data_IF_304478281315
#
_entry.id   IF_304478281315
#
_cell.length_a   1.000
_cell.length_b   1.000
_cell.length_c   1.000
_cell.angle_alpha   90.00
_cell.angle_beta   90.00
_cell.angle_gamma   90.00
#
_symmetry.space_group_name_H-M   'P 1'
#
loop_
_entity.id
_entity.type
_entity.pdbx_description
1 polymer ?
#
# COMPACT_ATOMS: atom_id res chain seq x y z
N UNK A 1 23.89 20.80 0.07
CA UNK A 1 24.64 20.41 1.54
C UNK A 1 24.06 19.35 2.14
N UNK A 2 23.88 17.79 1.98
CA UNK A 2 23.08 17.00 2.82
C UNK A 2 23.75 16.84 4.25
N UNK A 3 22.87 17.41 4.77
CA UNK A 3 22.86 16.79 6.28
C UNK A 3 23.15 15.59 6.86
N UNK A 4 23.66 15.13 6.86
CA UNK A 4 23.77 13.66 7.16
C UNK A 4 23.54 14.16 9.00
N UNK A 5 22.25 13.20 8.99
CA UNK A 5 22.16 13.20 10.63
C UNK A 5 22.32 11.96 11.51
N UNK A 6 23.70 12.05 12.09
CA UNK A 6 23.93 10.88 12.84
C UNK A 6 23.12 10.14 13.73
N UNK A 7 22.13 10.53 14.43
CA UNK A 7 20.94 10.26 15.33
C UNK A 7 20.27 9.14 14.25
N UNK A 8 19.87 9.97 12.90
CA UNK A 8 19.11 9.11 12.22
C UNK A 8 19.75 7.26 11.75
N UNK A 9 20.96 8.02 11.18
CA UNK A 9 21.65 6.69 10.99
C UNK A 9 22.20 5.67 12.52
N UNK A 10 22.48 5.99 12.90
CA UNK A 10 22.06 5.65 14.26
C UNK A 10 20.74 4.56 14.77
N UNK A 11 19.57 5.10 14.68
CA UNK A 11 18.12 4.65 14.61
C UNK A 11 17.79 3.91 13.78
N UNK A 12 18.10 3.87 12.03
CA UNK A 12 17.85 3.02 11.30
C UNK A 12 19.44 1.75 11.84
N UNK A 13 20.42 2.02 11.85
CA UNK A 13 21.07 0.80 12.68
C UNK A 13 20.88 -0.16 13.51
N UNK A 14 20.03 0.56 14.73
CA UNK A 14 19.75 -0.09 15.36
C UNK A 14 18.18 -1.09 15.63
N UNK A 15 17.65 0.13 14.87
CA UNK A 15 16.15 -0.83 14.36
C UNK A 15 16.54 -1.93 12.96
N UNK A 16 17.76 -1.39 12.51
CA UNK A 16 18.25 -2.69 11.25
C UNK A 16 18.86 -4.51 12.31
N UNK A 17 19.17 -3.92 13.61
CA UNK A 17 19.82 -4.37 14.38
C UNK A 17 19.05 -5.55 15.02
N UNK A 18 17.92 -4.33 15.81
CA UNK A 18 16.63 -5.43 16.49
C UNK A 18 15.75 -6.02 16.01
N UNK A 19 15.34 -5.66 13.85
CA UNK A 19 15.01 -6.92 13.59
C UNK A 19 16.18 -7.91 12.99
N UNK A 20 17.57 -7.51 12.65
CA UNK A 20 18.43 -9.14 12.67
C UNK A 20 18.12 -9.75 13.65
N UNK A 21 18.39 -9.20 14.80
CA UNK A 21 18.09 -10.21 16.21
C UNK A 21 16.78 -11.07 16.43
N UNK A 22 15.53 -10.20 16.05
CA UNK A 22 14.16 -10.98 15.80
C UNK A 22 14.10 -11.92 14.50
N UNK A 23 14.96 -11.73 14.15
CA UNK A 23 15.09 -12.82 12.59
C UNK A 23 15.38 -13.97 13.02
N UNK A 24 16.42 -13.86 13.95
CA UNK A 24 17.23 -15.30 14.18
C UNK A 24 18.48 -14.99 13.71
N UNK A 25 19.62 -15.28 14.43
CA UNK A 25 21.26 -15.00 13.91
C UNK A 25 21.28 -15.64 12.99
N UNK A 26 22.59 -15.41 11.92
CA UNK A 26 23.61 -15.72 11.62
C UNK A 26 23.16 -17.43 10.22
N UNK A 27 21.63 -17.47 9.76
CA UNK A 27 21.77 -17.62 8.17
C UNK A 27 21.97 -16.70 7.51
N UNK A 28 23.03 -17.67 6.08
CA UNK A 28 22.62 -16.48 4.76
C UNK A 28 21.29 -16.58 4.46
N UNK A 29 21.28 -15.19 3.90
CA UNK A 29 19.67 -14.96 3.10
C UNK A 29 19.79 -15.88 2.13
N UNK A 30 18.81 -17.20 2.46
CA UNK A 30 19.12 -18.39 1.57
C UNK A 30 18.66 -17.88 -0.03
N UNK A 31 18.51 -17.81 -0.72
CA UNK A 31 18.42 -17.32 -2.30
C UNK A 31 17.03 -17.58 -2.20
N UNK A 32 16.01 -17.69 -1.56
CA UNK A 32 14.56 -18.11 -2.44
C UNK A 32 14.58 -18.06 -3.57
N UNK A 33 14.51 -19.04 -4.11
CA UNK A 33 14.18 -19.27 -5.40
C UNK A 33 13.04 -18.43 -5.87
N UNK A 34 13.07 -17.41 -6.63
CA UNK A 34 11.91 -16.44 -7.17
C UNK A 34 10.72 -17.33 -7.27
N UNK A 35 9.80 -17.46 -6.75
CA UNK A 35 8.55 -18.20 -6.40
C UNK A 35 8.18 -16.90 -7.81
N UNK A 36 7.37 -17.93 -8.79
CA UNK A 36 6.21 -17.16 -9.44
C UNK A 36 5.82 -16.05 -9.39
N UNK A 37 5.97 -14.90 -9.65
CA UNK A 37 5.46 -13.71 -9.26
C UNK A 37 3.92 -13.95 -9.37
N UNK A 38 2.84 -12.92 -9.39
CA UNK A 38 1.33 -13.44 -9.49
C UNK A 38 0.93 -13.22 -10.89
N UNK A 39 1.96 -12.34 -10.94
CA UNK A 39 1.99 -12.28 -13.10
C UNK A 39 2.48 -13.50 -14.20
N UNK A 40 3.00 -14.39 -13.28
CA UNK A 40 3.26 -15.42 -14.28
C UNK A 40 2.19 -16.40 -14.36
N UNK A 41 1.32 -16.77 -13.47
CA UNK A 41 0.58 -17.67 -13.17
C UNK A 41 -0.47 -17.14 -14.48
N UNK A 42 -1.14 -17.89 -15.14
CA UNK A 42 -2.04 -17.29 -16.34
C UNK A 42 -3.61 -17.40 -15.75
N UNK A 43 -4.10 -16.06 -16.09
CA UNK A 43 -5.32 -15.92 -15.71
C UNK A 43 -5.95 -16.70 -16.35
N UNK A 44 -7.35 -17.30 -15.89
CA UNK A 44 -8.16 -18.17 -16.31
C UNK A 44 -8.61 -18.06 -17.84
N UNK A 45 -8.76 -16.90 -17.91
CA UNK A 45 -9.30 -16.00 -19.27
C UNK A 45 -8.35 -15.95 -20.25
N UNK A 46 -7.10 -16.40 -19.97
CA UNK A 46 -5.71 -16.30 -20.92
C UNK A 46 -5.19 -15.16 -20.81
N UNK A 47 -3.85 -15.06 -21.00
CA UNK A 47 -2.51 -13.87 -20.72
C UNK A 47 -3.19 -12.45 -20.77
N UNK A 48 -3.78 -12.15 -19.98
CA UNK A 48 -3.70 -10.71 -20.18
C UNK A 48 -2.03 -10.10 -20.34
N UNK A 49 -1.33 -9.33 -21.00
CA UNK A 49 -0.04 -8.62 -20.59
C UNK A 49 0.11 -7.26 -19.43
N UNK A 50 -1.32 -7.15 -18.72
CA UNK A 50 -1.57 -6.60 -17.98
C UNK A 50 -1.98 -7.03 -16.82
N UNK A 51 -1.72 -8.36 -15.92
CA UNK A 51 -2.28 -8.75 -14.85
C UNK A 51 -2.81 -7.99 -13.81
N UNK A 52 -1.99 -6.84 -13.52
CA UNK A 52 -2.23 -5.68 -12.21
C UNK A 52 -3.39 -4.42 -12.63
N UNK A 53 -3.63 -4.56 -14.53
CA UNK A 53 -4.50 -3.35 -14.56
C UNK A 53 -5.98 -3.79 -14.26
N UNK A 54 -6.38 -5.14 -14.25
CA UNK A 54 -8.04 -5.57 -14.18
C UNK A 54 -8.27 -5.35 -12.83
N UNK A 55 -7.41 -5.37 -11.52
CA UNK A 55 -7.90 -5.33 -10.26
C UNK A 55 -8.74 -6.75 -10.07
N UNK A 56 -9.15 -7.58 -10.79
CA UNK A 56 -9.85 -8.62 -10.26
C UNK A 56 -9.64 -10.11 -9.62
N UNK A 57 -8.22 -9.88 -9.42
CA UNK A 57 -7.68 -11.02 -8.66
C UNK A 57 -8.60 -11.58 -7.33
N UNK A 58 -9.64 -10.88 -6.54
CA UNK A 58 -10.18 -11.34 -5.45
C UNK A 58 -11.53 -12.89 -6.40
N UNK A 59 -11.90 -12.06 -7.45
CA UNK A 59 -12.61 -13.45 -8.32
C UNK A 59 -11.87 -13.92 -9.30
N UNK A 60 -10.95 -13.84 -9.84
CA UNK A 60 -10.45 -14.63 -10.54
C UNK A 60 -9.46 -15.60 -10.35
N UNK A 61 -8.72 -15.17 -9.19
CA UNK A 61 -7.61 -15.86 -8.46
C UNK A 61 -7.66 -15.78 -6.81
N UNK A 62 -9.02 -16.46 -6.45
CA UNK A 62 -9.27 -16.45 -5.06
C UNK A 62 -7.86 -17.39 -4.19
N UNK A 63 -7.40 -18.29 -4.59
CA UNK A 63 -6.65 -19.05 -4.17
C UNK A 63 -5.15 -18.51 -3.95
N UNK A 64 -4.89 -17.50 -4.93
CA UNK A 64 -3.28 -16.29 -4.39
C UNK A 64 -3.91 -15.60 -3.67
N UNK A 65 -5.05 -14.64 -3.42
CA UNK A 65 -5.46 -13.95 -2.57
C UNK A 65 -5.27 -14.79 -1.31
N UNK A 66 -5.97 -15.77 -1.09
CA UNK A 66 -5.90 -16.28 0.20
C UNK A 66 -4.71 -16.99 0.68
N UNK A 67 -3.43 -17.65 -0.53
CA UNK A 67 -2.49 -17.17 -0.04
C UNK A 67 -1.31 -16.23 0.75
N UNK A 68 -2.03 -14.83 0.18
CA UNK A 68 -1.97 -13.61 0.91
C UNK A 68 -2.04 -13.32 2.07
N UNK A 69 -3.34 -13.70 2.14
CA UNK A 69 -4.27 -13.54 2.97
C UNK A 69 -3.64 -14.75 4.77
N UNK A 70 -3.35 -15.80 4.22
CA UNK A 70 -2.88 -16.53 5.32
C UNK A 70 -1.43 -15.99 6.09
N UNK A 71 -0.70 -15.59 4.99
CA UNK A 71 0.76 -14.92 5.09
C UNK A 71 0.71 -13.85 6.07
N UNK A 72 -0.99 -12.72 6.35
CA UNK A 72 -0.97 -12.06 7.01
C UNK A 72 -1.23 -11.08 6.35
N UNK A 73 -1.77 -10.75 5.28
CA UNK A 73 -2.17 -9.28 4.67
C UNK A 73 -3.54 -8.89 5.90
N UNK A 74 -3.75 -7.69 5.66
CA UNK A 74 -5.17 -7.21 6.33
C UNK A 74 -5.93 -6.66 5.24
N UNK A 75 -5.54 -6.34 4.30
CA UNK A 75 -5.96 -5.81 3.16
C UNK A 75 -5.87 -6.63 1.83
N UNK A 76 -6.82 -6.02 0.76
CA UNK A 76 -6.29 -6.77 -0.35
C UNK A 76 -6.80 -5.68 -1.33
N UNK A 77 -6.60 -5.10 -2.49
CA UNK A 77 -6.58 -4.46 -3.70
C UNK A 77 -7.57 -5.25 -4.75
N UNK A 78 -8.83 -4.59 -4.74
CA UNK A 78 -9.71 -5.18 -6.23
C UNK A 78 -10.21 -3.73 -7.13
N UNK A 79 -10.77 -3.74 -8.32
CA UNK A 79 -10.44 -3.39 -9.12
C UNK A 79 -12.58 -3.60 -9.48
N UNK A 80 -12.56 -2.27 -10.68
CA UNK A 80 -14.09 -1.90 -11.26
C UNK A 80 -14.54 -3.41 -11.68
N UNK A 81 -15.39 -4.12 -11.45
CA UNK A 81 -16.26 -5.29 -11.83
C UNK A 81 -16.48 -6.41 -11.39
N UNK A 82 -15.46 -6.65 -9.87
CA UNK A 82 -15.52 -6.95 -8.70
C UNK A 82 -16.43 -7.10 -8.72
N UNK A 83 -17.02 -8.69 -8.74
CA UNK A 83 -18.24 -9.52 -8.41
C UNK A 83 -18.50 -9.63 -7.07
N UNK A 84 -19.58 -10.69 -6.83
CA UNK A 84 -19.52 -11.25 -5.13
C UNK A 84 -18.53 -11.84 -5.03
N UNK A 85 -17.80 -11.73 -3.87
CA UNK A 85 -16.87 -12.54 -2.73
C UNK A 85 -17.26 -12.58 -1.60
N UNK A 86 -16.46 -13.63 -1.53
CA UNK A 86 -16.73 -14.70 0.20
C UNK A 86 -16.77 -13.04 1.01
N UNK A 87 -17.50 -13.47 2.14
CA UNK A 87 -17.97 -12.16 3.26
C UNK A 87 -16.50 -12.06 3.74
N UNK A 88 -15.89 -13.03 4.55
CA UNK A 88 -14.20 -13.48 4.84
C UNK A 88 -13.62 -12.36 3.77
N UNK A 89 -13.38 -11.92 2.76
CA UNK A 89 -12.62 -11.17 2.25
C UNK A 89 -13.33 -9.81 1.69
N UNK A 90 -14.16 -9.88 1.75
CA UNK A 90 -15.02 -8.34 1.42
C UNK A 90 -14.43 -7.63 2.16
N UNK A 91 -14.68 -7.42 3.52
CA UNK A 91 -14.16 -6.62 4.11
C UNK A 91 -12.47 -6.40 4.60
N UNK A 92 -12.20 -6.82 3.57
CA UNK A 92 -10.69 -6.69 3.52
C UNK A 92 -10.12 -6.27 2.11
N UNK A 93 -11.51 -5.83 1.13
CA UNK A 93 -11.37 -4.82 -0.09
C UNK A 93 -10.92 -3.42 0.07
N UNK A 94 -9.87 -3.56 0.00
CA UNK A 94 -10.22 -2.04 -1.07
C UNK A 94 -10.33 -1.71 -2.82
N UNK A 95 -11.61 -1.21 -2.86
CA UNK A 95 -12.09 -0.97 -4.46
C UNK A 95 -11.74 0.04 -4.95
N UNK A 96 -11.10 -0.17 -5.99
CA UNK A 96 -9.67 0.64 -6.77
C UNK A 96 -10.07 1.52 -8.00
N UNK A 97 -9.91 2.67 -8.51
CA UNK A 97 -9.92 3.49 -9.35
C UNK A 97 -8.92 4.51 -9.74
N UNK A 98 -7.66 4.26 -10.06
CA UNK A 98 -6.52 5.36 -10.25
C UNK A 98 -6.19 5.42 -11.36
N UNK A 99 -6.79 5.33 -12.72
CA UNK A 99 -6.72 5.18 -13.88
C UNK A 99 -6.77 7.46 -13.93
N UNK A 100 -5.89 7.48 -14.35
CA UNK A 100 -6.10 9.37 -14.94
C UNK A 100 -6.87 9.74 -15.29
N UNK A 101 -8.01 8.75 -16.54
CA UNK A 101 -8.95 9.31 -17.37
C UNK A 101 -9.84 9.18 -16.38
N UNK A 102 -10.33 8.39 -15.21
CA UNK A 102 -11.32 7.89 -14.03
C UNK A 102 -12.40 8.93 -14.38
N UNK A 103 -13.48 8.70 -15.00
CA UNK A 103 -14.79 9.43 -14.97
C UNK A 103 -15.79 9.66 -13.78
N UNK A 104 -16.45 10.23 -13.57
CA UNK A 104 -17.83 10.51 -12.52
C UNK A 104 -18.16 9.48 -12.15
N UNK A 105 -18.73 8.81 -13.48
CA UNK A 105 -19.81 7.61 -13.60
C UNK A 105 -18.72 6.16 -13.56
N UNK A 106 -17.88 5.93 -13.63
CA UNK A 106 -16.76 4.78 -13.04
C UNK A 106 -16.87 5.12 -11.38
N UNK A 107 -16.53 6.19 -10.68
CA UNK A 107 -16.56 6.45 -9.13
C UNK A 107 -17.93 6.21 -8.47
N UNK A 108 -18.78 6.31 -9.55
CA UNK A 108 -20.59 6.20 -8.86
C UNK A 108 -20.69 4.49 -8.77
N UNK A 109 -20.20 3.85 -9.99
CA UNK A 109 -20.23 2.34 -10.05
C UNK A 109 -19.34 1.23 -8.88
N UNK A 110 -18.08 2.04 -8.81
CA UNK A 110 -17.04 1.59 -7.66
C UNK A 110 -18.03 1.55 -6.18
N UNK A 111 -18.23 2.74 -6.05
CA UNK A 111 -19.00 3.15 -4.91
C UNK A 111 -20.66 2.43 -5.01
N UNK A 112 -21.04 1.75 -6.14
CA UNK A 112 -22.06 1.01 -5.81
C UNK A 112 -21.87 -0.14 -5.84
N UNK A 113 -20.98 -0.97 -6.19
CA UNK A 113 -20.04 -1.79 -6.25
C UNK A 113 -19.96 -2.19 -4.63
N UNK A 114 -18.59 -0.68 -3.94
CA UNK A 114 -18.61 -1.26 -2.68
C UNK A 114 -19.33 -1.07 -1.35
N UNK A 115 -20.61 -0.61 -1.88
CA UNK A 115 -22.02 -0.52 -0.91
C UNK A 115 -22.40 -1.97 -1.21
N UNK A 116 -22.17 -2.33 -2.10
CA UNK A 116 -23.36 -3.72 -2.44
C UNK A 116 -22.76 -5.12 -1.35
N UNK A 117 -21.38 -5.46 -1.83
CA UNK A 117 -20.42 -6.36 -1.27
C UNK A 117 -20.16 -5.88 0.00
N UNK A 118 -19.93 -4.94 0.02
CA UNK A 118 -19.77 -4.28 2.04
C UNK A 118 -18.22 -3.95 2.05
N UNK A 119 -17.67 -3.72 0.93
CA UNK A 119 -16.30 -3.63 0.96
C UNK A 119 -15.48 -2.86 2.02
N UNK A 120 -14.45 -2.88 2.13
CA UNK A 120 -12.97 -2.10 3.62
C UNK A 120 -13.41 -0.58 3.22
N UNK A 121 -12.62 -0.59 1.70
CA UNK A 121 -12.77 0.72 1.40
C UNK A 121 -12.92 1.15 -0.29
N UNK A 122 -13.41 2.35 -0.82
CA UNK A 122 -12.98 2.59 -2.16
C UNK A 122 -11.85 4.03 -2.47
N UNK A 123 -10.66 3.35 -2.88
CA UNK A 123 -9.64 4.13 -3.27
C UNK A 123 -10.38 4.87 -4.62
N UNK A 124 -9.17 6.25 -4.58
CA UNK A 124 -9.42 6.86 -5.58
C UNK A 124 -8.47 8.34 -5.24
N UNK A 125 -8.35 8.79 -6.58
CA UNK A 125 -7.56 9.80 -6.96
C UNK A 125 -8.19 10.98 -5.76
N UNK A 126 -7.47 12.04 -5.41
CA UNK A 126 -7.47 13.32 -4.17
C UNK A 126 -9.19 13.72 -4.98
N UNK A 127 -8.71 14.25 -6.15
CA UNK A 127 -10.28 14.85 -7.02
C UNK A 127 -11.92 14.39 -6.49
N UNK A 128 -11.45 13.13 -6.19
CA UNK A 128 -13.14 12.40 -6.40
C UNK A 128 -13.28 11.74 -4.88
N UNK A 129 -12.55 12.42 -4.20
CA UNK A 129 -12.83 12.17 -2.31
C UNK A 129 -14.08 12.96 -2.08
N UNK A 130 -14.41 14.03 -2.59
CA UNK A 130 -15.82 14.29 -2.11
C UNK A 130 -17.09 13.80 -2.70
N UNK A 131 -16.97 13.23 -4.17
CA UNK A 131 -17.90 12.48 -5.01
C UNK A 131 -18.39 11.28 -4.04
N UNK A 132 -17.27 10.72 -3.55
CA UNK A 132 -17.33 9.43 -3.50
C UNK A 132 -17.32 9.54 -1.65
N UNK A 133 -17.23 10.27 -0.74
CA UNK A 133 -17.46 10.52 0.66
C UNK A 133 -19.18 10.70 0.28
N UNK A 134 -19.46 11.11 -0.30
CA UNK A 134 -21.29 11.87 -0.93
C UNK A 134 -22.02 10.60 -0.93
N UNK A 135 -21.25 9.43 -2.13
CA UNK A 135 -21.83 8.43 -2.36
C UNK A 135 -22.20 7.29 -1.49
N UNK A 136 -20.90 7.21 -0.46
CA UNK A 136 -20.54 5.98 0.66
C UNK A 136 -21.23 6.57 2.01
N UNK A 137 -21.52 7.22 2.31
CA UNK A 137 -22.45 7.88 3.32
C UNK A 137 -23.45 7.13 3.98
N UNK A 138 -23.01 6.38 5.61
CA UNK A 138 -24.03 5.83 5.74
C UNK A 138 -23.86 3.80 5.19
N UNK A 139 -23.24 4.02 3.95
CA UNK A 139 -22.82 2.25 4.26
C UNK A 139 -21.64 1.77 4.78
N UNK A 140 -20.96 2.50 5.87
CA UNK A 140 -19.90 1.83 6.59
C UNK A 140 -18.74 1.88 5.40
N UNK A 141 -18.50 2.19 4.33
CA UNK A 141 -17.18 1.59 3.05
C UNK A 141 -16.64 3.19 3.36
N UNK A 142 -15.50 2.63 3.68
CA UNK A 142 -14.67 4.23 3.81
C UNK A 142 -13.85 4.70 2.97
N UNK A 143 -13.79 6.08 2.40
CA UNK A 143 -12.85 6.08 1.41
C UNK A 143 -11.25 6.87 2.12
N UNK A 144 -10.93 6.24 0.79
CA UNK A 144 -9.12 6.24 0.59
C UNK A 144 -9.14 7.43 -0.44
N UNK A 145 -8.21 8.18 -0.06
CA UNK A 145 -7.40 8.59 -1.22
C UNK A 145 -5.71 8.33 -1.43
N UNK A 146 -5.23 8.35 -2.23
CA UNK A 146 -3.88 8.35 -2.66
C UNK A 146 -3.24 9.77 -3.04
N UNK A 147 -1.84 9.57 -2.17
CA UNK A 147 -0.55 10.63 -2.36
C UNK A 147 0.36 10.73 -2.82
N UNK A 148 0.57 11.49 -3.71
CA UNK A 148 2.25 11.37 -3.98
C UNK A 148 1.67 10.34 -5.35
N UNK A 149 0.93 9.96 -5.56
CA UNK A 149 1.13 9.02 -6.71
C UNK A 149 0.85 8.95 -8.26
N UNK A 150 1.62 7.91 -8.68
CA UNK A 150 2.11 7.02 -8.37
C UNK A 150 3.65 7.14 -8.00
N UNK A 151 4.39 8.31 -8.43
CA UNK A 151 5.66 8.35 -8.21
C UNK A 151 6.07 8.45 -6.88
N UNK A 152 5.49 8.92 -6.07
CA UNK A 152 6.08 9.34 -4.79
C UNK A 152 7.62 10.18 -4.86
N UNK A 153 7.71 10.88 -5.67
CA UNK A 153 8.76 11.99 -5.98
C UNK A 153 8.42 13.35 -5.91
N UNK A 154 7.18 13.51 -5.25
CA UNK A 154 6.95 14.76 -4.72
C UNK A 154 7.86 15.29 -3.54
N UNK A 155 8.04 16.32 -3.40
CA UNK A 155 8.16 17.03 -1.96
C UNK A 155 7.54 17.11 -1.01
N UNK A 156 8.21 16.27 0.41
CA UNK A 156 7.15 15.94 1.22
C UNK A 156 6.28 16.93 1.63
N UNK A 157 6.43 18.41 1.80
CA UNK A 157 5.28 19.58 2.03
C UNK A 157 4.31 19.25 1.16
N UNK A 158 4.34 18.96 -0.35
CA UNK A 158 3.60 18.89 -0.81
C UNK A 158 2.39 17.56 -1.05
N UNK A 159 3.25 16.49 -0.49
CA UNK A 159 2.18 15.21 -0.11
C UNK A 159 1.80 15.64 1.13
N UNK A 160 2.11 16.17 2.05
CA UNK A 160 1.29 16.69 3.52
C UNK A 160 0.75 17.50 3.15
N UNK A 161 0.43 18.65 1.93
CA UNK A 161 -0.79 19.66 1.68
C UNK A 161 -1.84 18.49 1.21
N UNK A 162 -1.19 17.85 0.21
CA UNK A 162 -2.31 17.06 -0.63
C UNK A 162 -3.42 15.73 0.37
N UNK A 163 -2.32 14.79 1.29
CA UNK A 163 -3.29 14.35 1.77
C UNK A 163 -3.80 15.45 3.29
N UNK A 164 -3.63 16.12 3.86
CA UNK A 164 -4.37 17.33 4.86
C UNK A 164 -5.91 17.51 3.60
N UNK A 165 -5.76 17.97 2.85
CA UNK A 165 -6.82 18.40 1.30
C UNK A 165 -8.29 17.50 1.62
N UNK A 166 -7.65 16.43 1.04
CA UNK A 166 -7.89 14.97 0.97
C UNK A 166 -8.34 14.33 2.40
N UNK A 167 -8.22 14.59 3.37
CA UNK A 167 -8.98 14.04 4.58
C UNK A 167 -9.77 15.23 5.31
N UNK A 168 -9.46 16.52 4.86
CA UNK A 168 -10.62 17.68 4.91
C UNK A 168 -11.70 17.33 3.99
N UNK A 169 -11.54 17.11 2.26
CA UNK A 169 -12.65 16.61 1.63
C UNK A 169 -13.59 15.07 2.35
N UNK A 170 -13.41 14.37 3.20
CA UNK A 170 -13.74 13.10 3.93
C UNK A 170 -13.10 11.52 3.72
N UNK A 171 -11.65 12.12 3.17
CA UNK A 171 -10.69 10.82 3.14
C UNK A 171 -10.65 9.99 4.72
N UNK A 172 -10.60 8.74 5.25
CA UNK A 172 -10.71 8.42 6.54
C UNK A 172 -9.39 7.19 6.35
N UNK A 173 -8.90 7.35 4.58
CA UNK A 173 -7.57 6.68 5.03
C UNK A 173 -6.41 7.28 3.53
N UNK A 174 -5.35 7.50 3.99
CA UNK A 174 -4.39 7.98 2.59
C UNK A 174 -3.57 6.81 2.60
N UNK A 175 -3.33 6.50 1.29
CA UNK A 175 -2.01 5.80 0.74
C UNK A 175 -1.21 6.54 0.00
N UNK A 176 -0.22 6.87 0.82
CA UNK A 176 0.96 7.51 0.41
C UNK A 176 2.03 6.52 -0.46
N UNK A 177 3.06 7.11 -1.66
CA UNK A 177 3.84 6.53 -2.10
C UNK A 177 5.02 6.81 -1.22
N UNK A 178 6.02 6.06 -0.92
CA UNK A 178 7.57 6.34 -0.22
C UNK A 178 8.59 6.83 -1.71
N UNK A 179 9.52 7.75 -1.05
CA UNK A 179 10.27 8.48 -1.69
C UNK A 179 11.31 7.53 -2.29
N UNK A 180 11.15 6.46 -3.29
CA UNK A 180 12.18 5.85 -4.17
C UNK A 180 13.30 5.83 -4.10
N UNK A 181 13.32 7.38 -4.78
CA UNK A 181 14.52 7.74 -5.21
C UNK A 181 15.51 8.70 -3.67
N UNK A 182 15.39 8.85 -2.40
CA UNK A 182 15.80 9.50 -1.64
C UNK A 182 16.07 7.39 -0.96
N UNK A 183 15.41 7.08 -0.62
CA UNK A 183 15.40 5.61 -0.51
C UNK A 183 16.83 5.06 -1.00
N UNK A 184 16.87 5.00 -2.39
CA UNK A 184 18.10 4.46 -3.06
C UNK A 184 19.26 5.40 -2.83
N UNK A 185 19.10 6.54 -2.35
CA UNK A 185 20.02 7.57 -2.25
C UNK A 185 20.86 7.08 -0.86
N UNK A 186 19.77 5.93 0.06
CA UNK A 186 20.05 6.00 1.70
C UNK A 186 19.52 7.46 2.59
N UNK A 187 19.40 8.50 1.27
CA UNK A 187 18.56 9.61 2.34
C UNK A 187 17.20 9.18 3.32
N UNK A 188 17.81 8.26 4.29
CA UNK A 188 16.77 7.66 5.50
C UNK A 188 15.94 8.80 6.23
N UNK A 189 16.74 10.20 6.43
CA UNK A 189 16.19 11.10 7.09
C UNK A 189 14.64 11.73 6.30
N UNK A 190 15.61 12.25 5.03
CA UNK A 190 14.39 12.44 4.16
C UNK A 190 13.02 11.75 3.66
N UNK A 191 13.54 10.59 3.83
CA UNK A 191 12.42 9.43 3.62
C UNK A 191 11.38 9.17 4.85
N UNK A 192 12.25 9.48 5.74
CA UNK A 192 11.46 9.32 7.39
C UNK A 192 10.46 10.75 7.60
N UNK A 193 11.19 11.88 6.98
CA UNK A 193 10.67 13.42 6.84
C UNK A 193 9.47 13.14 6.32
N UNK A 194 9.22 12.85 5.20
CA UNK A 194 8.24 12.43 4.19
C UNK A 194 7.08 12.01 4.40
N UNK A 195 7.27 10.88 4.97
CA UNK A 195 6.25 9.47 5.91
C UNK A 195 5.27 10.95 7.33
N UNK A 196 6.38 10.78 7.98
CA UNK A 196 5.96 11.55 9.40
C UNK A 196 5.03 12.87 9.27
N UNK A 197 5.07 13.65 8.09
CA UNK A 197 4.49 14.67 7.38
C UNK A 197 3.30 14.58 6.91
N UNK A 198 3.14 13.29 5.93
CA UNK A 198 1.99 13.06 5.47
C UNK A 198 1.25 12.30 6.82
N UNK A 199 1.74 11.35 7.41
CA UNK A 199 0.78 10.56 8.68
C UNK A 199 0.17 11.96 9.71
N UNK A 200 1.50 13.17 9.98
CA UNK A 200 0.65 14.37 10.59
C UNK A 200 -0.41 14.94 10.45
N UNK A 201 0.36 15.13 9.07
CA UNK A 201 -1.27 15.75 8.10
C UNK A 201 -2.18 14.96 8.02
N UNK A 202 -2.78 14.06 8.12
CA UNK A 202 -3.42 12.85 7.77
C UNK A 202 -4.32 12.75 8.81
N UNK A 203 -3.88 13.26 9.98
CA UNK A 203 -5.01 13.17 11.29
C UNK A 203 -6.36 13.26 11.53
N UNK A 204 -7.29 12.81 11.74
CA UNK A 204 -7.35 11.46 12.04
C UNK A 204 -7.46 10.32 11.41
N UNK A 205 -7.43 10.69 9.67
CA UNK A 205 -7.21 9.25 8.95
C UNK A 205 -6.07 8.65 9.18
N UNK A 206 -6.27 7.26 8.89
CA UNK A 206 -5.32 6.10 8.66
C UNK A 206 -4.41 6.53 7.60
N UNK A 207 -2.54 6.29 7.94
CA UNK A 207 -1.80 6.53 6.59
C UNK A 207 -1.54 4.66 5.92
N UNK A 208 -1.24 4.73 5.23
CA UNK A 208 -0.54 3.45 4.09
C UNK A 208 0.74 3.99 3.52
N UNK A 209 1.67 3.62 3.94
CA UNK A 209 2.83 3.38 2.95
C UNK A 209 2.51 2.54 2.05
N UNK A 210 3.07 3.11 0.51
CA UNK A 210 3.17 2.06 -0.45
C UNK A 210 4.81 2.43 -0.70
N UNK A 211 5.57 1.30 -0.64
CA UNK A 211 6.56 0.92 -0.77
C UNK A 211 7.03 0.74 -2.58
N UNK A 212 6.57 -0.11 -3.04
CA UNK A 212 6.38 -0.33 -4.47
C UNK A 212 7.47 -1.66 -4.55
N UNK A 213 7.57 -2.31 -4.05
CA UNK A 213 8.19 -3.44 -3.37
C UNK A 213 8.76 -4.62 -5.13
N UNK A 214 8.15 -4.34 -5.61
CA UNK A 214 9.06 -4.81 -7.47
C UNK A 214 9.89 -3.84 -7.65
N UNK A 215 10.28 -2.94 -7.15
CA UNK A 215 11.51 -1.93 -7.52
C UNK A 215 12.47 -1.74 -6.38
N UNK A 216 12.05 -2.39 -5.24
CA UNK A 216 13.37 -2.31 -4.27
C UNK A 216 13.88 -3.44 -3.75
N UNK A 217 15.33 -3.98 -3.56
CA UNK A 217 16.01 -5.26 -2.96
C UNK A 217 15.50 -5.27 -1.73
N UNK A 218 16.10 -6.43 -1.26
CA UNK A 218 15.72 -6.71 0.32
C UNK A 218 16.38 -5.94 1.26
N UNK A 219 17.14 -5.29 0.96
CA UNK A 219 17.77 -4.62 1.78
C UNK A 219 16.95 -3.22 2.25
N UNK A 220 16.27 -2.51 0.90
CA UNK A 220 15.78 -1.79 0.78
C UNK A 220 14.02 -1.90 1.42
N UNK A 221 13.56 -3.26 1.46
CA UNK A 221 12.30 -2.59 1.56
C UNK A 221 12.59 -3.11 3.35
N UNK A 222 13.31 -3.66 3.60
CA UNK A 222 13.71 -3.57 5.08
C UNK A 222 13.53 -2.73 5.92
N UNK A 223 14.38 -1.50 5.20
CA UNK A 223 14.58 -0.05 5.63
C UNK A 223 13.54 0.46 5.21
N UNK A 224 12.83 0.45 4.05
CA UNK A 224 11.58 1.34 4.01
C UNK A 224 9.82 0.72 5.14
N UNK A 225 9.75 -0.57 5.56
CA UNK A 225 9.20 -1.18 6.41
C UNK A 225 9.54 -0.25 7.64
N UNK A 226 10.74 -0.61 8.23
CA UNK A 226 11.11 0.07 9.31
C UNK A 226 11.24 1.26 9.62
N UNK A 227 11.41 2.28 8.37
CA UNK A 227 11.06 4.04 8.56
C UNK A 227 9.51 4.54 8.50
N UNK A 228 8.80 3.29 7.95
CA UNK A 228 7.57 3.41 7.85
C UNK A 228 6.92 3.24 8.81
N UNK A 229 7.17 2.26 9.99
CA UNK A 229 6.83 2.01 11.14
C UNK A 229 7.25 2.94 12.36
N UNK A 230 8.40 3.55 12.12
CA UNK A 230 8.55 4.08 13.25
C UNK A 230 7.80 5.95 12.84
N UNK A 231 7.55 6.17 11.94
CA UNK A 231 7.36 7.23 11.68
C UNK A 231 5.65 7.69 11.42
N UNK A 232 5.24 6.61 12.25
CA UNK A 232 4.01 6.24 12.69
C UNK A 232 2.93 5.96 11.68
N UNK A 233 3.18 5.34 10.90
CA UNK A 233 2.45 5.06 9.96
C UNK A 233 1.37 3.59 10.48
N UNK A 234 0.12 3.18 9.79
CA UNK A 234 -0.72 2.40 10.18
C UNK A 234 -0.98 0.93 9.29
N UNK A 235 -0.55 1.55 7.95
CA UNK A 235 0.16 0.20 7.63
C UNK A 235 1.27 0.22 6.41
N UNK A 236 1.62 -0.68 5.77
CA UNK A 236 2.66 -0.97 4.96
C UNK A 236 1.76 -1.51 3.95
N UNK A 237 2.02 -1.34 2.47
CA UNK A 237 1.47 -1.63 1.08
C UNK A 237 2.70 -1.73 0.50
N UNK A 238 2.32 -3.25 -0.42
CA UNK A 238 3.08 -3.61 -1.57
C UNK A 238 3.41 -2.49 -2.57
N UNK A 239 2.36 -2.45 -3.64
CA UNK A 239 2.53 -2.32 -4.54
C UNK A 239 1.74 -0.82 -4.97
N UNK A 240 1.92 0.18 -5.60
CA UNK A 240 0.88 1.39 -6.63
C UNK A 240 -0.45 -0.06 -7.44
N UNK A 241 0.36 -0.74 -8.26
CA UNK A 241 -0.31 -0.97 -9.53
C UNK A 241 -0.11 -0.69 -10.74
N UNK A 242 0.93 0.58 -10.53
CA UNK A 242 1.27 0.96 -11.76
C UNK A 242 3.01 1.10 -12.38
N UNK A 243 3.53 0.33 -11.19
CA UNK A 243 5.23 0.54 -10.74
C UNK A 243 5.11 -1.05 -11.70
N UNK A 244 6.59 -1.83 -11.26
CA UNK A 244 6.99 -2.83 -11.31
C UNK A 244 6.46 -4.10 -10.62
N UNK A 245 5.80 -5.40 -11.00
CA UNK A 245 5.34 -6.29 -9.68
C UNK A 245 3.95 -5.72 -9.04
N UNK A 246 3.98 -6.49 -8.46
CA UNK A 246 2.73 -6.41 -7.68
C UNK A 246 3.00 -7.11 -6.26
N UNK A 247 1.88 -7.46 -5.79
CA UNK A 247 1.91 -8.25 -4.37
C UNK A 247 2.26 -9.76 -4.46
N UNK A 248 3.28 -10.29 -3.46
CA UNK A 248 3.95 -11.65 -3.77
C UNK A 248 3.84 -12.14 -2.15
N UNK A 249 3.65 -13.30 -1.95
CA UNK A 249 3.80 -14.25 -0.43
C UNK A 249 5.07 -13.70 0.48
N UNK A 250 5.77 -13.79 -0.46
CA UNK A 250 7.02 -13.39 0.71
C UNK A 250 7.33 -12.13 0.72
N UNK A 251 6.78 -11.00 0.19
CA UNK A 251 7.10 -9.79 0.40
C UNK A 251 6.03 -9.36 1.68
N UNK A 252 4.58 -10.33 1.94
CA UNK A 252 3.62 -9.86 3.05
C UNK A 252 4.23 -11.12 3.86
N UNK A 253 4.41 -11.97 4.07
CA UNK A 253 5.41 -12.70 5.22
C UNK A 253 6.33 -11.70 5.51
N UNK A 254 7.67 -11.31 4.61
CA UNK A 254 8.40 -10.13 5.21
C UNK A 254 7.79 -9.21 6.05
N UNK A 255 6.40 -8.21 5.27
CA UNK A 255 6.40 -7.11 5.76
C UNK A 255 5.78 -7.47 7.46
N UNK A 256 5.05 -8.45 7.16
CA UNK A 256 4.06 -9.24 8.58
C UNK A 256 5.00 -9.11 9.35
N UNK A 257 5.87 -10.12 9.32
CA UNK A 257 7.38 -9.99 10.16
C UNK A 257 8.11 -9.12 10.61
N UNK A 258 8.27 -8.12 9.82
CA UNK A 258 8.83 -6.90 10.71
C UNK A 258 8.33 -5.96 11.23
N UNK A 259 6.65 -5.53 10.75
CA UNK A 259 5.74 -4.75 11.42
C UNK A 259 5.03 -5.53 12.60
N UNK A 260 5.12 -6.76 12.77
CA UNK A 260 4.52 -7.30 13.96
C UNK A 260 2.71 -7.26 13.76
N UNK A 261 1.86 -8.00 15.10
CA UNK A 261 0.37 -7.64 14.67
C UNK A 261 -0.49 -5.91 14.58
N UNK A 262 0.42 -5.32 15.55
CA UNK A 262 -0.78 -4.14 15.45
C UNK A 262 -0.46 -3.09 14.49
N UNK A 263 0.32 -3.79 13.30
CA UNK A 263 0.27 -2.60 12.20
C UNK A 263 -0.18 -3.37 11.39
N UNK A 264 -1.04 -2.79 9.76
CA UNK A 264 -1.78 -3.39 9.28
C UNK A 264 -0.67 -3.63 7.43
N UNK A 265 -1.16 -4.98 7.09
CA UNK A 265 -0.26 -5.29 5.64
C UNK A 265 -0.95 -5.04 4.79
N UNK A 266 -0.98 -4.67 3.12
CA UNK A 266 -1.58 -4.78 2.47
C UNK A 266 -0.95 -5.01 0.71
#
# INVERSE_FOLDING_TARGET
MSSHDPQMEQLVAEVARRVAARLGGSQPLVQLGTAPSLREQPCPDGPSENCTACGLCTVRRPEAVQNIVSEGASRVGSGLGTGQTPDSIAQMIDHTLLKADATAAEVEKLCSEARTYRFASVCVNSGFVPLAKRLLRGSGVMVCAVVGFPLGAMAPNAKAFEAREAVRAGAEEIDMVINQGALKSRDYALVHEDIQKVVEASRPAKVKVILETGALNQEEKVVAISLSKVAGAHFVKTSTGFGPGGATVEDIALMRKLVGPDMGVK
#
